data_IF_191822426083
#
_entry.id   IF_191822426083
#
_cell.length_a   1.000
_cell.length_b   1.000
_cell.length_c   1.000
_cell.angle_alpha   90.00
_cell.angle_beta   90.00
_cell.angle_gamma   90.00
#
_symmetry.space_group_name_H-M   'P 1'
#
loop_
_entity.id
_entity.type
_entity.pdbx_description
1 polymer ?
#
# COMPACT_ATOMS: atom_id res chain seq x y z
N UNK A 1 21.51 -20.09 5.07
CA UNK A 1 21.02 -18.49 4.05
C UNK A 1 22.25 -17.62 4.35
N UNK A 2 23.57 -17.51 3.66
CA UNK A 2 24.64 -16.97 3.97
C UNK A 2 24.39 -15.16 3.70
N UNK A 3 24.42 -14.79 5.28
CA UNK A 3 24.20 -13.14 5.48
C UNK A 3 25.08 -12.26 4.74
N UNK A 4 26.00 -13.05 4.19
CA UNK A 4 27.25 -11.91 3.60
C UNK A 4 26.57 -11.47 1.93
N UNK A 5 25.62 -12.29 1.38
CA UNK A 5 24.77 -11.68 0.36
C UNK A 5 24.27 -10.60 0.63
N UNK A 6 23.54 -10.16 1.96
CA UNK A 6 23.17 -8.74 2.08
C UNK A 6 23.42 -8.10 2.45
N UNK A 7 25.31 -8.05 2.71
CA UNK A 7 26.00 -7.15 3.31
C UNK A 7 26.88 -6.52 2.01
N UNK A 8 26.81 -7.39 0.97
CA UNK A 8 27.43 -7.29 -0.66
C UNK A 8 27.15 -5.96 -1.32
N UNK A 9 25.61 -6.22 -1.28
CA UNK A 9 24.48 -5.37 -2.01
C UNK A 9 23.56 -4.92 -1.17
N UNK A 10 23.64 -3.65 -0.98
CA UNK A 10 22.81 -2.78 0.24
C UNK A 10 21.31 -2.79 -0.06
N UNK A 11 21.31 -2.28 -1.45
CA UNK A 11 20.03 -2.46 -2.19
C UNK A 11 19.25 -3.77 -2.01
N UNK A 12 19.56 -4.45 -1.73
CA UNK A 12 19.28 -5.98 -1.29
C UNK A 12 18.56 -5.92 0.28
N UNK A 13 19.49 -5.30 1.12
CA UNK A 13 18.92 -4.88 2.17
C UNK A 13 17.61 -3.94 2.48
N UNK A 14 17.60 -3.05 2.03
CA UNK A 14 17.03 -2.26 1.67
C UNK A 14 15.47 -2.58 1.02
N UNK A 15 15.59 -3.33 0.52
CA UNK A 15 14.15 -3.72 -0.48
C UNK A 15 13.78 -5.12 1.22
N UNK A 16 14.54 -5.84 1.60
CA UNK A 16 14.09 -7.43 2.68
C UNK A 16 13.55 -5.67 3.87
N UNK A 17 13.90 -4.72 4.08
CA UNK A 17 13.21 -4.07 4.94
C UNK A 17 12.15 -3.67 4.83
N UNK A 18 12.18 -3.06 3.52
CA UNK A 18 10.69 -2.70 2.90
C UNK A 18 9.60 -3.79 3.27
N UNK A 19 10.14 -4.43 2.73
CA UNK A 19 8.93 -5.62 2.70
C UNK A 19 8.85 -5.77 4.29
N UNK A 20 9.44 -5.82 4.96
CA UNK A 20 9.17 -6.05 6.67
C UNK A 20 8.47 -4.98 7.07
N UNK A 21 8.79 -3.88 6.68
CA UNK A 21 7.92 -2.86 7.72
C UNK A 21 6.40 -2.77 6.97
N UNK A 22 6.06 -3.42 5.70
CA UNK A 22 5.45 -3.25 5.47
C UNK A 22 4.17 -4.63 4.49
N UNK A 23 4.31 -5.53 5.20
CA UNK A 23 3.90 -6.51 5.01
C UNK A 23 2.16 -6.73 5.94
N UNK A 24 2.85 -6.23 7.30
CA UNK A 24 1.44 -6.19 8.11
C UNK A 24 0.52 -5.53 8.04
N UNK A 25 0.52 -4.34 7.34
CA UNK A 25 -0.38 -3.36 6.65
C UNK A 25 -1.47 -4.05 5.50
N UNK A 26 -0.46 -4.95 4.58
CA UNK A 26 -0.88 -5.84 3.55
C UNK A 26 -2.49 -7.15 4.47
N UNK A 27 -1.34 -7.46 5.51
CA UNK A 27 -2.15 -8.28 6.28
C UNK A 27 -3.56 -7.79 6.72
N UNK A 28 -3.66 -6.48 7.59
CA UNK A 28 -4.70 -6.04 8.09
C UNK A 28 -5.48 -5.61 6.61
N UNK A 29 -5.25 -5.18 5.64
CA UNK A 29 -6.05 -4.62 4.66
C UNK A 29 -6.55 -6.05 3.59
N UNK A 30 -6.09 -7.08 3.99
CA UNK A 30 -6.53 -8.42 3.60
C UNK A 30 -7.32 -9.18 4.30
N UNK A 31 -7.28 -9.03 5.92
CA UNK A 31 -8.61 -9.03 6.43
C UNK A 31 -9.51 -8.43 6.58
N UNK A 32 -9.70 -7.09 6.55
CA UNK A 32 -10.87 -6.26 6.46
C UNK A 32 -11.81 -6.41 5.03
N UNK A 33 -11.01 -7.04 3.54
CA UNK A 33 -11.59 -6.86 2.62
C UNK A 33 -11.99 -8.42 2.85
N UNK A 34 -11.84 -9.59 3.25
CA UNK A 34 -11.87 -10.63 3.14
C UNK A 34 -13.37 -10.58 3.73
N UNK A 35 -13.61 -10.01 5.14
CA UNK A 35 -14.45 -10.05 6.14
C UNK A 35 -15.59 -8.83 5.10
N UNK A 36 -15.09 -7.86 4.13
CA UNK A 36 -16.01 -7.68 3.32
C UNK A 36 -16.47 -8.37 2.17
N UNK A 37 -15.59 -9.08 1.57
CA UNK A 37 -16.14 -10.20 1.17
C UNK A 37 -17.09 -11.26 1.18
N UNK A 38 -17.74 -11.56 2.70
CA UNK A 38 -18.59 -12.00 3.16
C UNK A 38 -20.03 -11.58 2.74
N UNK A 39 -20.38 -10.57 2.15
CA UNK A 39 -21.69 -9.86 1.97
C UNK A 39 -22.13 -10.53 0.71
N UNK A 40 -20.88 -11.22 -0.42
CA UNK A 40 -21.06 -11.92 -1.69
C UNK A 40 -21.77 -13.36 -1.12
N UNK A 41 -22.98 -13.69 -1.55
CA UNK A 41 -23.80 -14.93 -1.52
C UNK A 41 -22.65 -16.17 -2.30
N UNK A 42 -22.24 -16.11 -2.96
CA UNK A 42 -21.55 -16.90 -4.15
C UNK A 42 -19.60 -16.76 -4.56
N UNK A 43 -19.36 -18.03 -3.09
CA UNK A 43 -17.55 -18.02 -3.40
C UNK A 43 -16.66 -17.73 -4.06
N UNK A 44 -16.96 -18.00 -5.17
CA UNK A 44 -16.48 -17.85 -6.49
C UNK A 44 -16.22 -16.00 -6.71
N UNK A 45 -18.19 -15.11 -6.71
CA UNK A 45 -17.85 -14.14 -6.13
C UNK A 45 -17.30 -13.38 -5.40
N UNK A 46 -16.95 -13.94 -4.26
CA UNK A 46 -16.70 -13.26 -3.17
C UNK A 46 -15.30 -13.41 -3.27
N UNK A 47 -14.59 -14.37 -3.92
CA UNK A 47 -13.28 -14.44 -4.59
C UNK A 47 -12.89 -13.44 -5.11
N UNK A 48 -13.71 -13.49 -6.65
CA UNK A 48 -12.67 -12.69 -7.74
C UNK A 48 -13.25 -10.70 -7.43
N UNK A 49 -14.65 -10.77 -6.21
CA UNK A 49 -14.31 -9.37 -5.58
C UNK A 49 -13.23 -9.35 -4.85
N UNK A 50 -12.84 -10.07 -3.73
CA UNK A 50 -12.09 -9.37 -3.05
C UNK A 50 -10.49 -9.22 -3.46
N UNK A 51 -10.26 -10.07 -4.78
CA UNK A 51 -9.16 -9.43 -5.45
C UNK A 51 -9.03 -8.98 -6.31
N UNK A 52 -9.99 -8.38 -6.88
CA UNK A 52 -10.57 -6.89 -7.66
C UNK A 52 -10.21 -5.75 -6.53
N UNK A 53 -10.76 -5.71 -5.77
CA UNK A 53 -10.65 -4.86 -4.20
C UNK A 53 -9.40 -4.99 -3.69
N UNK A 54 -8.23 -5.66 -3.61
CA UNK A 54 -7.02 -6.21 -3.17
C UNK A 54 -6.17 -5.20 -4.33
N UNK A 55 -6.20 -5.88 -5.54
CA UNK A 55 -5.80 -4.83 -6.98
C UNK A 55 -5.92 -3.42 -6.74
N UNK A 56 -7.33 -3.24 -6.87
CA UNK A 56 -7.52 -1.70 -6.20
C UNK A 56 -6.90 -0.72 -5.30
N UNK A 57 -6.93 -1.43 -4.42
CA UNK A 57 -5.72 -0.68 -3.02
C UNK A 57 -4.60 -0.70 -3.34
N UNK A 58 -4.18 -1.63 -3.99
CA UNK A 58 -2.45 -1.44 -4.59
C UNK A 58 -2.55 -0.71 -5.23
N UNK A 59 -3.34 -0.61 -6.36
CA UNK A 59 -2.94 0.60 -7.17
C UNK A 59 -3.10 2.17 -6.90
N UNK A 60 -4.02 2.27 -5.87
CA UNK A 60 -4.22 3.69 -5.77
C UNK A 60 -3.04 3.82 -4.34
N UNK A 61 -2.51 2.66 -3.66
CA UNK A 61 -1.41 3.15 -2.48
C UNK A 61 -0.21 3.71 -3.57
N UNK A 62 0.01 2.64 -4.31
CA UNK A 62 1.42 3.15 -5.10
C UNK A 62 1.34 4.28 -6.24
N UNK A 63 0.16 4.60 -6.52
CA UNK A 63 -0.26 5.60 -7.63
C UNK A 63 0.09 7.22 -6.27
N UNK A 64 -0.50 7.25 -5.21
CA UNK A 64 -0.42 8.05 -4.15
C UNK A 64 1.42 8.28 -3.63
N UNK A 65 1.97 6.80 -3.54
CA UNK A 65 2.87 7.11 -2.72
C UNK A 65 3.89 7.58 -4.13
N UNK A 66 3.48 6.95 -5.80
CA UNK A 66 4.47 7.76 -6.10
C UNK A 66 4.32 9.34 -6.60
N UNK A 67 3.28 9.92 -5.86
CA UNK A 67 2.98 11.51 -5.65
C UNK A 67 3.74 11.93 -4.88
N UNK A 68 3.69 10.97 -3.63
CA UNK A 68 4.33 11.31 -2.68
C UNK A 68 6.32 11.79 -2.90
N UNK A 69 6.59 10.51 -3.63
CA UNK A 69 7.97 10.68 -4.22
C UNK A 69 8.01 11.83 -4.55
N UNK A 70 7.51 12.13 -6.00
CA UNK A 70 7.42 13.92 -6.67
C UNK A 70 7.53 14.90 -5.15
N UNK A 71 6.38 14.83 -4.27
CA UNK A 71 6.47 15.92 -3.17
C UNK A 71 7.56 16.10 -2.69
N UNK A 72 7.92 14.75 -1.99
CA UNK A 72 9.15 14.77 -1.73
C UNK A 72 10.68 15.73 -2.51
N UNK A 73 10.62 15.31 -3.48
CA UNK A 73 11.57 15.91 -4.75
C UNK A 73 11.20 17.16 -4.79
N UNK A 74 10.01 17.53 -4.89
CA UNK A 74 9.95 19.21 -5.23
C UNK A 74 9.46 19.96 -4.26
N UNK A 75 9.30 19.51 -3.07
CA UNK A 75 9.17 20.60 -2.05
C UNK A 75 9.96 20.28 -0.93
N UNK A 76 10.12 18.71 -0.48
CA UNK A 76 10.66 18.66 1.07
C UNK A 76 12.01 18.98 0.83
N UNK A 77 12.42 18.72 -0.64
CA UNK A 77 14.09 18.88 -0.32
C UNK A 77 14.38 20.43 0.41
N UNK A 78 13.61 21.61 -0.67
CA UNK A 78 14.01 23.28 -0.30
C UNK A 78 13.59 23.61 0.88
N UNK A 79 12.31 22.20 1.59
CA UNK A 79 12.09 22.60 3.03
C UNK A 79 11.98 21.39 3.94
N UNK A 80 13.43 21.04 4.18
CA UNK A 80 13.20 19.88 5.08
C UNK A 80 13.48 19.53 5.87
N UNK A 81 11.96 18.52 6.31
CA UNK A 81 10.97 18.12 7.02
C UNK A 81 12.17 17.80 8.91
N UNK A 82 11.41 18.28 9.67
CA UNK A 82 11.96 18.17 11.21
C UNK A 82 12.26 16.55 11.71
N UNK A 83 12.12 15.84 10.84
CA UNK A 83 12.42 14.26 10.75
C UNK A 83 13.85 13.97 11.68
N UNK A 84 13.76 12.57 11.71
CA UNK A 84 14.94 11.94 12.93
C UNK A 84 15.31 11.27 11.96
N UNK A 85 17.08 11.91 11.30
CA UNK A 85 17.74 11.82 10.73
C UNK A 85 18.96 10.60 11.49
N UNK A 86 19.34 9.67 10.93
CA UNK A 86 20.59 8.61 11.39
C UNK A 86 21.86 9.61 11.32
N UNK A 87 22.65 9.76 12.29
CA UNK A 87 24.01 10.17 12.14
C UNK A 87 24.65 9.85 11.19
N UNK A 88 24.16 8.93 10.51
CA UNK A 88 25.32 8.48 9.36
C UNK A 88 24.51 8.21 7.84
N UNK A 89 23.90 9.13 7.75
CA UNK A 89 22.77 9.21 6.60
C UNK A 89 23.62 9.92 5.94
N UNK A 90 24.08 9.30 4.14
CA UNK A 90 25.18 9.79 3.19
C UNK A 90 24.17 10.31 2.62
N UNK A 91 22.91 10.45 2.22
CA UNK A 91 22.12 11.26 0.87
C UNK A 91 20.91 11.67 1.86
N UNK A 92 20.62 12.84 2.38
CA UNK A 92 19.17 13.26 2.71
C UNK A 92 18.84 13.32 1.76
N UNK A 93 18.56 13.72 0.50
CA UNK A 93 17.48 14.07 -0.17
C UNK A 93 16.92 13.01 -0.69
N UNK A 94 17.60 11.53 -0.88
CA UNK A 94 17.17 10.26 -0.94
C UNK A 94 16.17 9.58 0.05
N UNK A 95 16.74 9.67 1.17
CA UNK A 95 15.79 9.85 2.33
C UNK A 95 14.68 10.31 2.82
N UNK A 96 14.23 11.65 2.28
CA UNK A 96 13.58 12.50 1.93
C UNK A 96 12.57 11.99 1.40
N UNK A 97 12.87 12.05 0.12
CA UNK A 97 11.88 10.99 -1.22
C UNK A 97 11.70 10.18 -0.80
N UNK A 98 12.54 9.25 -0.29
CA UNK A 98 11.79 7.81 -0.35
C UNK A 98 10.66 7.64 1.12
N UNK A 99 11.24 8.21 2.03
CA UNK A 99 10.12 8.69 3.84
C UNK A 99 8.73 9.06 3.21
N UNK A 100 8.90 10.42 2.58
CA UNK A 100 7.35 11.28 1.76
C UNK A 100 6.79 10.12 0.79
N UNK A 101 7.37 9.43 0.00
CA UNK A 101 6.57 8.19 -0.77
C UNK A 101 6.13 6.95 0.11
N UNK A 102 6.78 6.81 1.28
CA UNK A 102 6.50 5.80 2.58
C UNK A 102 5.07 6.08 3.11
N UNK A 103 4.83 7.48 3.48
CA UNK A 103 4.12 8.02 4.43
C UNK A 103 2.79 8.18 3.27
N UNK A 104 3.02 8.45 1.80
CA UNK A 104 1.99 8.56 1.12
C UNK A 104 1.55 7.75 0.48
N UNK A 105 2.04 6.72 0.74
CA UNK A 105 1.96 4.85 0.22
C UNK A 105 0.93 4.46 1.41
N UNK A 106 0.91 4.72 2.60
CA UNK A 106 -0.04 4.55 3.89
C UNK A 106 -1.53 5.45 3.77
N UNK A 107 -0.81 6.64 3.52
CA UNK A 107 -2.18 7.30 3.13
C UNK A 107 -3.43 6.48 1.80
N UNK A 108 -2.57 6.36 0.49
CA UNK A 108 -2.99 6.06 -0.87
C UNK A 108 -3.50 4.29 -0.22
N UNK A 109 -2.92 4.11 0.87
CA UNK A 109 -3.65 2.25 1.45
C UNK A 109 -4.83 2.21 1.64
N UNK A 110 -4.82 3.45 2.22
CA UNK A 110 -6.25 4.17 3.43
C UNK A 110 -7.31 4.23 2.35
N UNK A 111 -7.00 5.56 1.63
CA UNK A 111 -8.39 5.76 0.59
C UNK A 111 -7.80 4.72 -0.59
N UNK A 112 -7.39 3.60 -0.76
CA UNK A 112 -7.62 2.39 -1.46
C UNK A 112 -8.30 1.40 -0.72
N UNK A 113 -8.21 1.14 0.66
CA UNK A 113 -9.02 0.13 1.18
C UNK A 113 -11.22 0.72 0.99
N UNK A 114 -10.77 2.33 1.55
CA UNK A 114 -12.24 3.05 1.49
C UNK A 114 -12.71 2.73 0.44
N UNK A 115 -11.85 3.33 -0.66
CA UNK A 115 -12.90 2.64 -2.37
C UNK A 115 -12.74 1.19 -2.73
N UNK A 116 -11.89 0.32 -2.24
CA UNK A 116 -12.21 -1.19 -2.41
C UNK A 116 -13.38 -1.44 -1.51
N UNK A 117 -13.52 -1.16 -0.15
CA UNK A 117 -15.42 -1.35 0.33
C UNK A 117 -16.33 -0.61 -0.28
N UNK A 118 -16.25 0.46 -0.92
CA UNK A 118 -17.39 0.89 -1.63
C UNK A 118 -17.71 0.03 -2.94
N UNK A 119 -16.40 -0.12 -3.38
CA UNK A 119 -16.61 -0.90 -4.70
C UNK A 119 -17.09 -2.57 -4.61
N UNK A 120 -16.89 -3.17 -3.22
CA UNK A 120 -17.70 -4.28 -2.52
C UNK A 120 -18.71 -4.30 -2.98
N UNK A 121 -19.36 -3.44 -1.91
CA UNK A 121 -20.75 -3.12 -1.61
C UNK A 121 -21.64 -3.07 -2.88
N UNK A 122 -21.22 -1.73 -3.83
CA UNK A 122 -21.89 -2.03 -4.91
C UNK A 122 -21.79 -2.64 -5.64
N UNK A 123 -20.85 -3.68 -5.66
CA UNK A 123 -21.09 -5.32 -7.01
C UNK A 123 -21.98 -6.42 -6.11
N UNK A 124 -21.92 -6.26 -4.77
CA UNK A 124 -22.91 -6.93 -3.71
C UNK A 124 -24.45 -6.47 -3.87
N UNK A 125 -25.05 -5.23 -4.09
CA UNK A 125 -26.26 -4.76 -4.59
C UNK A 125 -26.58 -5.05 -5.90
N UNK A 126 -25.74 -4.92 -6.74
CA UNK A 126 -26.03 -4.97 -7.84
C UNK A 126 -26.34 -6.44 -8.87
N UNK A 127 -25.65 -7.75 -7.74
CA UNK A 127 -25.86 -8.76 -7.72
C UNK A 127 -27.39 -9.50 -7.29
N UNK A 128 -27.73 -8.76 -6.04
CA UNK A 128 -28.54 -9.33 -5.33
C UNK A 128 -30.10 -8.26 -6.04
N UNK A 129 -29.87 -7.73 -6.83
CA UNK A 129 -31.33 -6.82 -7.99
C UNK A 129 -31.25 -8.07 -8.89
N UNK A 130 -29.91 -8.33 -9.90
CA UNK A 130 -30.18 -9.48 -10.72
C UNK A 130 -30.94 -11.16 -10.45
N UNK A 131 -30.87 -11.20 -9.16
CA UNK A 131 -31.56 -12.24 -8.86
C UNK A 131 -32.62 -12.54 -8.08
N UNK A 132 -33.77 -11.18 -8.29
CA UNK A 132 -34.88 -10.47 -7.52
C UNK A 132 -35.43 -10.64 -9.19
N UNK A 133 -35.16 -9.98 -10.00
CA UNK A 133 -35.81 -11.15 -11.17
C UNK A 133 -35.70 -12.09 -12.07
#
# INVERSE_FOLDING_TARGET
>A
MQPEIILRNPRYGVGIVGVLATWWVGLFIGIILSFVGLIHKNASQMFRVTIKSLALTLLIALTVGCMGLLYGHFVLIDNIPNWYYPMNLIDIDHFIMVGSMHNFSYLGGLIGLIAAIVYSIRKAKTQNKNLGK
#
